data_IF_079634871695
#
_entry.id   IF_079634871695
#
_cell.length_a   1.000
_cell.length_b   1.000
_cell.length_c   1.000
_cell.angle_alpha   90.00
_cell.angle_beta   90.00
_cell.angle_gamma   90.00
#
_symmetry.space_group_name_H-M   'P 1'
#
loop_
_entity.id
_entity.type
_entity.pdbx_description
1 polymer ?
#
# COMPACT_ATOMS: atom_id res chain seq x y z
N UNK A 1 -70.60 -10.51 19.92
CA UNK A 1 -69.36 -11.37 20.98
C UNK A 1 -68.90 -12.48 20.05
N UNK A 2 -68.91 -12.37 18.79
CA UNK A 2 -68.16 -13.36 17.68
C UNK A 2 -67.20 -12.94 16.71
N UNK A 3 -67.09 -11.50 16.48
CA UNK A 3 -66.21 -10.66 15.47
C UNK A 3 -65.07 -10.08 16.12
N UNK A 4 -65.14 -10.16 17.31
CA UNK A 4 -63.39 -9.80 17.84
C UNK A 4 -62.65 -11.05 18.36
N UNK A 5 -62.75 -12.30 17.93
CA UNK A 5 -62.39 -13.52 18.40
C UNK A 5 -61.84 -13.52 16.47
N UNK A 6 -62.37 -13.25 15.92
CA UNK A 6 -61.81 -13.72 14.45
C UNK A 6 -60.52 -12.85 13.80
N UNK A 7 -60.43 -11.53 14.83
CA UNK A 7 -59.17 -10.48 14.27
C UNK A 7 -57.96 -10.87 15.02
N UNK A 8 -58.27 -11.44 16.19
CA UNK A 8 -57.03 -11.90 17.02
C UNK A 8 -56.21 -12.45 16.89
N UNK A 9 -57.32 -14.04 15.77
CA UNK A 9 -56.82 -15.08 15.46
C UNK A 9 -55.91 -14.68 13.97
N UNK A 10 -55.93 -13.39 12.97
CA UNK A 10 -55.17 -12.83 12.39
C UNK A 10 -54.23 -12.21 12.49
N UNK A 11 -54.43 -11.66 13.41
CA UNK A 11 -53.25 -10.90 14.38
C UNK A 11 -51.64 -12.07 14.53
N UNK A 12 -52.07 -13.15 14.79
CA UNK A 12 -50.93 -14.03 15.28
C UNK A 12 -50.49 -15.00 14.32
N UNK A 13 -50.69 -14.87 13.36
CA UNK A 13 -50.60 -15.47 11.83
C UNK A 13 -49.66 -14.26 11.30
N UNK A 14 -49.30 -13.37 11.21
CA UNK A 14 -47.76 -12.67 10.57
C UNK A 14 -46.69 -12.35 10.80
N UNK A 15 -46.41 -12.49 11.74
CA UNK A 15 -45.18 -11.89 12.22
C UNK A 15 -43.93 -13.14 12.67
N UNK A 16 -44.38 -14.13 12.96
CA UNK A 16 -43.52 -15.40 12.94
C UNK A 16 -43.36 -16.07 11.82
N UNK A 17 -43.68 -15.66 10.65
CA UNK A 17 -42.97 -16.12 9.45
C UNK A 17 -41.83 -16.03 9.09
N UNK A 18 -40.85 -16.64 10.27
CA UNK A 18 -39.71 -17.45 9.49
C UNK A 18 -39.50 -16.85 8.56
N UNK A 19 -38.13 -15.78 8.60
CA UNK A 19 -37.14 -15.75 8.02
C UNK A 19 -36.14 -17.05 8.12
N UNK A 20 -36.89 -18.18 6.91
CA UNK A 20 -36.02 -19.62 6.83
C UNK A 20 -34.53 -18.84 6.47
N UNK A 21 -34.00 -19.15 7.56
CA UNK A 21 -32.63 -19.12 7.33
C UNK A 21 -32.25 -19.72 6.53
N UNK A 22 -32.07 -19.69 5.44
CA UNK A 22 -31.50 -20.03 4.09
C UNK A 22 -30.54 -20.95 4.93
N UNK A 23 -30.32 -21.97 4.69
CA UNK A 23 -29.26 -23.20 5.04
C UNK A 23 -28.47 -23.78 4.03
N UNK A 24 -27.01 -23.57 3.43
CA UNK A 24 -26.32 -24.23 2.38
C UNK A 24 -25.69 -25.13 2.96
N UNK A 25 -25.48 -26.44 2.04
CA UNK A 25 -23.91 -27.11 2.47
C UNK A 25 -22.84 -26.14 2.47
N UNK A 26 -21.83 -26.66 3.23
CA UNK A 26 -20.56 -25.92 3.43
C UNK A 26 -19.77 -25.63 2.20
N UNK A 27 -19.49 -26.69 1.37
CA UNK A 27 -19.19 -26.18 -0.22
C UNK A 27 -20.14 -25.53 -1.01
N UNK A 28 -21.21 -25.22 -1.13
CA UNK A 28 -22.32 -24.26 -1.67
C UNK A 28 -21.88 -23.10 -1.07
N UNK A 29 -21.95 -22.94 0.32
CA UNK A 29 -21.44 -21.83 1.14
C UNK A 29 -20.22 -21.04 0.15
N UNK A 30 -19.15 -21.74 0.14
CA UNK A 30 -18.11 -21.44 0.14
C UNK A 30 -18.04 -20.86 -1.67
N UNK A 31 -18.88 -21.31 -2.28
CA UNK A 31 -18.72 -21.35 -3.85
C UNK A 31 -19.72 -19.75 -3.91
N UNK A 32 -20.64 -19.94 -3.37
CA UNK A 32 -21.16 -18.17 -3.36
C UNK A 32 -20.05 -17.06 -2.68
N UNK A 33 -19.78 -17.69 -1.71
CA UNK A 33 -18.70 -16.84 -0.93
C UNK A 33 -17.68 -16.42 -2.19
N UNK A 34 -17.08 -17.40 -2.78
CA UNK A 34 -16.31 -16.79 -4.08
C UNK A 34 -16.72 -16.35 -5.07
N UNK A 35 -18.02 -16.50 -5.26
CA UNK A 35 -18.82 -15.78 -6.46
C UNK A 35 -18.89 -14.33 -5.88
N UNK A 36 -18.91 -14.33 -4.77
CA UNK A 36 -18.92 -12.37 -4.09
C UNK A 36 -17.98 -11.93 -3.78
N UNK A 37 -16.85 -12.54 -3.58
CA UNK A 37 -15.19 -11.99 -4.46
C UNK A 37 -15.02 -11.95 -5.41
N UNK A 38 -15.66 -12.56 -6.62
CA UNK A 38 -15.26 -13.06 -7.83
C UNK A 38 -16.24 -11.67 -8.56
N UNK A 39 -17.30 -11.39 -8.47
CA UNK A 39 -17.93 -10.24 -8.97
C UNK A 39 -18.06 -9.16 -8.12
N UNK A 40 -18.59 -9.21 -7.10
CA UNK A 40 -19.05 -7.73 -6.19
C UNK A 40 -17.72 -7.27 -6.10
N UNK A 41 -16.39 -7.51 -5.34
CA UNK A 41 -15.39 -7.40 -4.47
C UNK A 41 -14.63 -7.01 -5.36
N UNK A 42 -14.18 -7.37 -6.72
CA UNK A 42 -13.41 -7.66 -7.73
C UNK A 42 -13.70 -6.82 -8.52
N UNK A 43 -14.91 -5.69 -8.06
CA UNK A 43 -15.57 -4.89 -9.45
C UNK A 43 -14.84 -4.05 -10.33
N UNK A 44 -13.49 -3.77 -9.15
CA UNK A 44 -12.54 -3.05 -9.79
C UNK A 44 -11.46 -3.29 -10.55
N UNK A 45 -11.53 -4.39 -10.34
CA UNK A 45 -10.43 -5.70 -11.65
C UNK A 45 -10.97 -5.50 -12.66
N UNK A 46 -12.39 -5.74 -12.40
CA UNK A 46 -13.39 -6.45 -14.04
C UNK A 46 -12.90 -5.19 -14.68
N UNK A 47 -13.59 -3.61 -14.25
CA UNK A 47 -13.64 -2.58 -14.98
C UNK A 47 -12.20 -2.08 -15.59
N UNK A 48 -11.44 -2.35 -14.61
CA UNK A 48 -9.72 -1.94 -15.35
C UNK A 48 -9.30 -3.27 -16.28
N UNK A 49 -9.63 -4.14 -16.10
CA UNK A 49 -9.44 -5.59 -17.52
C UNK A 49 -10.05 -4.92 -18.71
N UNK A 50 -11.60 -5.05 -18.37
CA UNK A 50 -12.50 -4.32 -19.39
C UNK A 50 -12.11 -3.22 -20.39
N UNK A 51 -11.42 -2.06 -19.63
CA UNK A 51 -10.90 -1.04 -20.14
C UNK A 51 -9.34 -1.01 -21.23
N UNK A 52 -9.07 -1.90 -20.38
CA UNK A 52 -7.39 -2.22 -20.95
C UNK A 52 -7.68 -3.61 -22.14
N UNK A 53 -8.20 -4.66 -22.39
CA UNK A 53 -9.14 -5.49 -23.37
C UNK A 53 -9.28 -4.74 -24.61
N UNK A 54 -9.98 -3.14 -24.80
CA UNK A 54 -10.50 -2.49 -25.35
C UNK A 54 -10.71 -3.54 -26.42
N UNK A 55 -12.64 -4.06 -26.21
CA UNK A 55 -12.78 -4.95 -26.69
C UNK A 55 -13.36 -4.63 -27.82
N UNK A 56 -12.48 -5.83 -28.95
CA UNK A 56 -13.11 -5.74 -30.73
C UNK A 56 -13.45 -6.66 -31.38
N UNK A 57 -13.66 -7.87 -30.61
CA UNK A 57 -14.17 -8.81 -31.13
C UNK A 57 -14.87 -10.18 -30.36
N UNK A 58 -15.01 -11.47 -30.85
CA UNK A 58 -15.58 -12.62 -29.82
C UNK A 58 -14.69 -12.97 -29.21
N UNK A 59 -13.15 -13.49 -29.44
CA UNK A 59 -12.58 -13.82 -28.83
C UNK A 59 -11.51 -13.11 -27.21
N UNK A 60 -12.09 -11.58 -27.24
CA UNK A 60 -11.96 -10.80 -26.39
C UNK A 60 -13.13 -10.87 -25.12
N UNK A 61 -14.24 -11.40 -25.57
CA UNK A 61 -15.28 -12.22 -24.49
C UNK A 61 -15.33 -13.35 -24.04
N UNK A 62 -14.43 -14.11 -24.92
CA UNK A 62 -14.25 -15.77 -24.36
C UNK A 62 -13.15 -15.34 -23.69
N UNK A 63 -12.46 -14.37 -23.53
CA UNK A 63 -11.46 -14.38 -23.01
C UNK A 63 -11.55 -13.58 -21.51
N UNK A 64 -12.71 -12.77 -21.58
CA UNK A 64 -13.08 -12.20 -20.01
C UNK A 64 -13.85 -13.16 -19.16
N UNK A 65 -14.61 -13.99 -20.30
CA UNK A 65 -15.39 -15.43 -19.47
C UNK A 65 -14.52 -16.58 -18.90
N UNK A 66 -13.54 -16.46 -19.80
CA UNK A 66 -12.65 -17.50 -19.34
C UNK A 66 -12.06 -17.42 -17.87
N UNK A 67 -11.65 -15.89 -18.40
CA UNK A 67 -10.86 -15.08 -17.06
C UNK A 67 -12.03 -15.19 -15.39
N UNK A 68 -12.72 -15.18 -16.16
CA UNK A 68 -13.84 -15.15 -14.78
C UNK A 68 -14.20 -16.25 -13.96
N UNK A 69 -14.56 -17.68 -14.95
CA UNK A 69 -14.11 -19.06 -14.38
C UNK A 69 -12.82 -19.27 -13.57
N UNK A 70 -11.46 -18.94 -14.17
CA UNK A 70 -10.19 -18.94 -13.87
C UNK A 70 -10.14 -18.17 -12.07
N UNK A 71 -10.50 -16.94 -12.52
CA UNK A 71 -10.34 -16.08 -10.70
C UNK A 71 -11.52 -17.10 -9.69
N UNK A 72 -12.83 -17.57 -10.24
CA UNK A 72 -13.53 -17.72 -9.34
C UNK A 72 -13.57 -19.44 -8.74
N UNK A 73 -12.64 -19.68 -9.73
CA UNK A 73 -12.34 -21.35 -9.46
C UNK A 73 -10.70 -21.37 -8.88
N UNK A 74 -10.29 -20.71 -8.43
CA UNK A 74 -9.08 -20.54 -7.85
C UNK A 74 -9.81 -19.63 -6.66
N UNK A 75 -10.63 -18.99 -6.64
CA UNK A 75 -10.56 -18.12 -5.14
C UNK A 75 -11.79 -19.59 -4.71
N UNK A 76 -12.27 -20.10 -5.12
CA UNK A 76 -13.39 -21.04 -4.75
C UNK A 76 -12.34 -22.28 -3.85
N UNK A 77 -11.22 -22.93 -5.09
CA UNK A 77 -9.94 -23.27 -3.98
C UNK A 77 -9.76 -23.10 -3.10
N UNK A 78 -9.27 -22.16 -2.79
CA UNK A 78 -8.40 -21.38 -2.04
C UNK A 78 -9.43 -21.01 -1.09
N UNK A 79 -10.77 -20.73 -0.72
CA UNK A 79 -11.66 -20.55 0.28
C UNK A 79 -11.95 -22.27 0.47
N UNK A 80 -12.23 -23.03 -0.43
CA UNK A 80 -12.26 -24.67 0.00
C UNK A 80 -11.05 -25.53 1.01
N UNK A 81 -9.99 -24.57 0.90
CA UNK A 81 -8.59 -25.06 1.78
C UNK A 81 -8.12 -24.61 2.83
N UNK A 82 -8.86 -23.36 3.15
CA UNK A 82 -8.66 -22.70 4.27
C UNK A 82 -9.68 -22.31 5.10
N UNK A 83 -10.81 -22.59 4.63
CA UNK A 83 -12.26 -21.79 5.31
C UNK A 83 -12.77 -23.30 6.48
N UNK A 84 -12.23 -23.52 7.16
CA UNK A 84 -13.01 -24.93 8.13
C UNK A 84 -13.43 -24.64 9.06
N UNK A 85 -14.49 -25.36 9.73
CA UNK A 85 -15.26 -25.47 10.76
C UNK A 85 -15.50 -23.77 11.26
N UNK A 86 -15.22 -23.63 12.57
CA UNK A 86 -16.04 -22.53 13.05
C UNK A 86 -15.34 -20.96 13.04
N UNK A 87 -14.19 -21.24 12.36
CA UNK A 87 -13.52 -20.06 11.93
C UNK A 87 -14.07 -19.62 10.54
N UNK A 88 -15.02 -20.36 9.23
CA UNK A 88 -14.98 -20.12 8.37
C UNK A 88 -15.72 -18.63 8.61
N UNK A 89 -16.80 -17.84 9.05
CA UNK A 89 -17.69 -16.96 9.44
C UNK A 89 -16.48 -16.37 9.49
N UNK A 90 -15.35 -16.19 10.73
CA UNK A 90 -14.90 -15.13 11.19
C UNK A 90 -13.48 -14.90 9.86
N UNK A 91 -13.32 -15.37 9.53
CA UNK A 91 -11.98 -15.51 8.15
C UNK A 91 -12.95 -14.55 7.28
N UNK A 92 -13.98 -15.17 6.80
CA UNK A 92 -14.28 -14.87 5.46
C UNK A 92 -14.64 -13.25 5.61
N UNK A 93 -15.12 -12.86 6.93
CA UNK A 93 -15.45 -11.47 7.08
C UNK A 93 -14.31 -9.91 7.13
N UNK A 94 -13.67 -11.46 7.71
CA UNK A 94 -12.05 -10.44 7.88
C UNK A 94 -11.60 -10.08 6.29
N UNK A 95 -11.66 -11.17 5.78
CA UNK A 95 -10.95 -11.06 4.08
C UNK A 95 -12.05 -10.11 3.14
N UNK A 96 -13.37 -10.32 3.48
CA UNK A 96 -14.26 -9.50 2.93
C UNK A 96 -14.17 -7.87 3.37
N UNK A 97 -13.77 -7.60 4.67
CA UNK A 97 -13.19 -6.05 4.79
C UNK A 97 -11.78 -5.55 4.32
N UNK A 98 -11.10 -6.64 4.49
CA UNK A 98 -9.90 -6.30 4.32
C UNK A 98 -9.81 -5.94 2.49
N UNK A 99 -10.74 -7.09 1.35
CA UNK A 99 -10.42 -6.76 0.29
C UNK A 99 -11.21 -5.68 -0.32
N UNK A 100 -12.59 -5.07 0.29
CA UNK A 100 -13.08 -4.48 -0.16
C UNK A 100 -12.16 -2.45 0.37
N UNK A 101 -11.32 -2.65 1.13
CA UNK A 101 -10.47 -1.30 1.80
C UNK A 101 -9.75 -1.50 0.25
N UNK A 102 -8.71 -2.99 0.05
CA UNK A 102 -7.75 -3.06 -0.89
C UNK A 102 -8.42 -2.70 -2.25
N UNK A 103 -10.02 -3.04 -2.60
CA UNK A 103 -10.21 -2.53 -4.01
C UNK A 103 -10.59 -1.39 -4.27
N UNK A 104 -10.85 -0.34 -2.77
CA UNK A 104 -11.02 1.11 -3.18
C UNK A 104 -9.64 2.13 -2.89
N UNK A 105 -8.57 1.48 -2.76
CA UNK A 105 -7.41 1.85 -2.80
C UNK A 105 -6.81 1.81 -4.30
N UNK A 106 -7.19 0.38 -4.99
CA UNK A 106 -7.03 0.46 -6.43
C UNK A 106 -7.56 1.17 -7.41
N UNK A 107 -9.00 1.02 -6.90
CA UNK A 107 -10.02 2.09 -8.10
C UNK A 107 -10.08 3.58 -7.57
N UNK A 108 -9.82 3.61 -6.46
CA UNK A 108 -9.60 5.24 -6.38
C UNK A 108 -8.35 5.87 -6.72
N UNK A 109 -7.39 5.40 -6.17
CA UNK A 109 -6.09 6.18 -6.35
C UNK A 109 -5.07 5.28 -7.38
N UNK A 110 -6.20 4.37 -8.15
CA UNK A 110 -4.78 3.07 -8.87
C UNK A 110 -3.80 2.54 -7.78
N UNK A 111 -3.73 2.48 -6.67
CA UNK A 111 -2.58 2.04 -6.30
C UNK A 111 -2.44 0.82 -6.12
N UNK A 112 -1.64 -0.06 -7.13
CA UNK A 112 -1.52 -1.63 -6.44
C UNK A 112 -0.85 -1.92 -5.31
N UNK A 113 -2.02 -3.45 -4.59
CA UNK A 113 -1.52 -3.89 -3.70
C UNK A 113 -0.39 -4.73 -4.13
N UNK A 114 0.90 -4.66 -3.38
CA UNK A 114 1.48 -4.98 -3.34
C UNK A 114 2.85 -4.75 -2.30
N UNK A 115 4.19 -5.40 -2.23
CA UNK A 115 5.23 -5.92 -1.02
C UNK A 115 5.02 -4.43 -0.30
N UNK A 116 5.70 -3.60 -1.43
CA UNK A 116 6.53 -2.22 -1.77
C UNK A 116 4.92 -1.02 -0.74
N UNK A 117 3.72 -1.57 -1.00
CA UNK A 117 2.71 -0.85 -0.97
C UNK A 117 2.38 -1.41 0.58
N UNK A 118 2.62 -2.04 0.97
CA UNK A 118 2.14 -2.78 2.63
C UNK A 118 3.64 -2.54 2.99
N UNK A 119 4.92 -2.44 2.97
CA UNK A 119 5.94 -1.88 3.42
C UNK A 119 5.52 0.47 3.99
N UNK A 120 4.92 0.58 2.83
CA UNK A 120 4.20 2.03 3.11
C UNK A 120 3.33 1.83 4.13
N UNK A 121 2.12 1.32 3.85
CA UNK A 121 0.88 0.94 4.87
C UNK A 121 1.40 0.79 6.54
N UNK A 122 2.49 -0.10 6.27
CA UNK A 122 2.68 -0.86 8.00
C UNK A 122 3.91 0.79 8.30
N UNK A 123 4.31 1.53 8.13
CA UNK A 123 5.52 2.62 7.99
C UNK A 123 4.49 3.88 8.14
N UNK A 124 3.46 4.01 7.68
CA UNK A 124 2.84 5.20 7.58
C UNK A 124 2.08 5.21 9.18
N UNK A 125 2.27 6.70 9.58
CA UNK A 125 1.99 7.08 10.87
C UNK A 125 0.42 7.22 10.76
N UNK A 126 -0.04 7.51 12.22
CA UNK A 126 -1.88 7.50 12.18
C UNK A 126 -2.34 8.53 11.45
N UNK A 127 -1.45 9.56 11.34
CA UNK A 127 -1.69 10.79 11.50
C UNK A 127 -2.59 11.01 9.76
N UNK A 128 -0.84 10.48 9.11
CA UNK A 128 -1.50 10.37 7.24
C UNK A 128 -2.25 9.20 7.24
N UNK A 129 -2.42 8.17 7.90
CA UNK A 129 -3.50 7.01 7.48
C UNK A 129 -4.87 8.21 7.83
N UNK A 130 -5.27 8.41 8.55
CA UNK A 130 -6.32 9.34 8.93
C UNK A 130 -6.94 10.33 8.02
N UNK A 131 -5.92 10.61 7.22
CA UNK A 131 -6.44 11.75 6.32
C UNK A 131 -7.25 10.99 4.87
N UNK A 132 -6.42 9.76 4.98
CA UNK A 132 -7.07 8.70 4.25
C UNK A 132 -8.25 8.46 4.12
N UNK A 133 -8.80 8.42 5.36
CA UNK A 133 -10.46 8.01 6.02
C UNK A 133 -11.16 8.94 5.40
N UNK A 134 -11.75 8.85 4.09
CA UNK A 134 -12.72 9.96 3.93
C UNK A 134 -13.93 9.23 3.53
N UNK A 135 -15.29 10.06 4.10
CA UNK A 135 -16.49 10.01 3.85
C UNK A 135 -16.77 8.94 2.17
N UNK A 136 -16.27 9.28 1.35
CA UNK A 136 -16.26 8.14 0.22
C UNK A 136 -15.99 6.83 0.31
N UNK A 137 -14.64 6.79 1.25
CA UNK A 137 -14.11 5.37 1.49
C UNK A 137 -15.22 4.85 2.75
N UNK A 138 -16.11 5.01 3.61
CA UNK A 138 -16.84 5.12 4.82
C UNK A 138 -18.09 4.36 3.33
N UNK A 139 -18.57 5.40 2.99
CA UNK A 139 -19.50 4.89 1.84
C UNK A 139 -19.22 3.87 1.09
N UNK A 140 -18.21 3.81 0.57
CA UNK A 140 -17.50 2.08 -0.10
C UNK A 140 -17.84 1.02 0.76
N UNK A 141 -17.05 1.49 2.07
CA UNK A 141 -16.99 0.44 3.02
C UNK A 141 -18.53 -0.12 3.20
N UNK A 142 -19.69 0.72 3.23
CA UNK A 142 -20.44 0.37 3.76
C UNK A 142 -21.19 -0.84 2.41
N UNK A 143 -21.55 -0.26 1.10
CA UNK A 143 -21.77 -0.79 -0.07
C UNK A 143 -21.50 -2.40 -0.24
N UNK A 144 -19.79 -2.21 -0.43
CA UNK A 144 -18.84 -3.58 -0.73
C UNK A 144 -18.87 -4.43 0.81
N UNK A 145 -19.06 -4.56 1.79
CA UNK A 145 -18.66 -5.30 3.44
C UNK A 145 -20.20 -5.50 3.57
N UNK A 146 -21.29 -4.65 3.34
CA UNK A 146 -22.69 -4.64 4.54
C UNK A 146 -22.99 -6.39 3.07
N UNK A 147 -23.16 -6.27 2.38
CA UNK A 147 -23.68 -7.49 1.33
C UNK A 147 -23.33 -8.94 1.73
N UNK A 148 -21.84 -8.58 1.88
CA UNK A 148 -21.09 -9.82 1.72
C UNK A 148 -21.00 -10.09 3.34
N UNK A 149 -21.16 -9.79 4.58
CA UNK A 149 -21.33 -9.79 5.83
C UNK A 149 -22.87 -10.40 5.87
N UNK A 150 -23.88 -9.79 5.36
CA UNK A 150 -24.99 -9.99 5.60
C UNK A 150 -24.88 -11.69 4.96
N UNK A 151 -24.27 -12.21 4.00
CA UNK A 151 -24.48 -13.55 3.61
C UNK A 151 -24.09 -14.40 4.15
N UNK A 152 -22.78 -13.92 4.97
CA UNK A 152 -21.96 -14.58 5.72
C UNK A 152 -22.53 -14.94 7.15
N UNK A 153 -23.27 -14.07 7.33
CA UNK A 153 -23.94 -14.22 8.96
C UNK A 153 -25.19 -14.48 8.59
N UNK A 154 -26.16 -13.95 7.77
CA UNK A 154 -27.33 -14.64 7.63
C UNK A 154 -27.68 -15.51 7.12
N UNK A 155 -26.71 -16.46 6.06
CA UNK A 155 -26.72 -17.83 5.76
C UNK A 155 -26.16 -19.23 7.01
N UNK A 156 -27.57 -19.97 6.91
CA UNK A 156 -27.09 -21.02 7.74
C UNK A 156 -26.10 -22.06 7.18
N UNK A 157 -24.54 -22.75 7.47
CA UNK A 157 -24.05 -23.38 6.84
C UNK A 157 -24.00 -24.40 7.38
N UNK A 158 -24.03 -25.67 6.85
CA UNK A 158 -24.14 -27.22 7.16
C UNK A 158 -23.01 -28.04 6.95
N UNK A 159 -22.19 -27.97 7.90
CA UNK A 159 -21.38 -28.55 7.77
C UNK A 159 -21.57 -30.57 8.08
N UNK A 160 -20.86 -31.31 7.37
CA UNK A 160 -20.49 -32.38 7.09
C UNK A 160 -20.12 -32.98 8.50
N UNK A 161 -21.05 -34.29 9.32
CA UNK A 161 -20.51 -34.57 10.64
C UNK A 161 -19.20 -35.02 10.80
N UNK A 162 -18.59 -35.83 9.23
CA UNK A 162 -17.87 -36.42 9.56
C UNK A 162 -16.38 -35.94 9.14
N UNK A 163 -15.57 -35.37 9.92
CA UNK A 163 -14.84 -34.47 9.52
C UNK A 163 -13.70 -35.50 8.32
N UNK A 164 -13.16 -36.39 8.43
CA UNK A 164 -12.31 -36.92 6.87
C UNK A 164 -13.39 -36.70 5.69
N UNK A 165 -14.75 -36.90 5.50
CA UNK A 165 -15.51 -36.47 4.40
C UNK A 165 -16.08 -35.29 4.17
N UNK A 166 -16.13 -34.27 5.02
CA UNK A 166 -15.82 -32.96 4.95
C UNK A 166 -14.58 -32.78 4.26
N UNK A 167 -13.63 -33.15 4.47
CA UNK A 167 -11.90 -32.96 3.83
C UNK A 167 -11.98 -33.54 2.59
N UNK A 168 -12.74 -34.99 2.16
CA UNK A 168 -12.90 -34.95 0.84
C UNK A 168 -13.49 -34.67 0.08
N UNK A 169 -14.92 -34.05 0.89
CA UNK A 169 -15.48 -32.82 -0.43
C UNK A 169 -14.76 -32.16 -0.78
N UNK A 170 -13.87 -30.74 0.36
CA UNK A 170 -13.32 -29.77 -0.02
C UNK A 170 -12.20 -30.17 -0.99
N UNK A 171 -11.74 -31.30 -1.15
CA UNK A 171 -10.54 -31.46 -1.65
C UNK A 171 -10.97 -31.57 -3.11
N UNK A 172 -11.96 -32.76 -3.25
CA UNK A 172 -12.62 -32.95 -4.43
C UNK A 172 -13.00 -31.50 -5.22
N UNK A 173 -13.91 -30.58 -4.99
CA UNK A 173 -14.49 -29.70 -5.29
C UNK A 173 -13.02 -28.35 -5.73
N UNK A 174 -12.30 -28.70 -4.42
CA UNK A 174 -11.34 -27.26 -4.99
C UNK A 174 -10.66 -27.95 -5.76
N UNK A 175 -10.03 -29.08 -6.21
CA UNK A 175 -9.77 -29.65 -7.70
C UNK A 175 -10.51 -29.51 -8.89
N UNK A 176 -11.70 -29.68 -8.26
CA UNK A 176 -12.48 -29.52 -9.87
C UNK A 176 -12.55 -28.22 -9.80
N UNK A 177 -12.85 -27.36 -8.92
CA UNK A 177 -13.16 -25.54 -9.43
C UNK A 177 -12.20 -25.25 -10.07
N UNK A 178 -10.89 -25.55 -9.81
CA UNK A 178 -9.63 -25.08 -10.28
C UNK A 178 -9.47 -26.21 -11.74
N UNK A 179 -9.74 -26.96 -11.71
CA UNK A 179 -9.82 -27.78 -13.38
C UNK A 179 -10.63 -27.08 -14.06
N UNK A 180 -11.65 -26.39 -14.01
CA UNK A 180 -13.17 -25.88 -14.72
C UNK A 180 -12.23 -25.09 -14.85
N UNK A 181 -11.73 -23.96 -14.13
CA UNK A 181 -11.01 -22.80 -14.54
C UNK A 181 -9.61 -22.75 -15.53
N UNK A 182 -8.68 -23.97 -15.31
CA UNK A 182 -8.13 -24.15 -16.09
C UNK A 182 -8.70 -24.64 -17.90
N UNK A 183 -9.28 -25.78 -17.66
CA UNK A 183 -10.04 -26.07 -18.75
C UNK A 183 -10.43 -24.60 -19.73
N UNK A 184 -10.91 -23.56 -19.01
CA UNK A 184 -12.02 -22.55 -19.93
C UNK A 184 -10.27 -21.91 -20.85
N UNK A 185 -9.31 -21.51 -19.39
CA UNK A 185 -8.17 -20.74 -20.16
C UNK A 185 -7.27 -21.54 -20.78
N UNK A 186 -7.00 -22.95 -20.99
CA UNK A 186 -5.53 -23.55 -21.25
C UNK A 186 -5.71 -23.53 -23.03
N UNK A 187 -7.24 -23.41 -23.60
CA UNK A 187 -6.99 -23.44 -25.43
C UNK A 187 -6.90 -21.97 -25.84
N UNK A 188 -6.62 -21.23 -24.81
CA UNK A 188 -6.41 -19.51 -25.16
C UNK A 188 -5.29 -18.87 -24.35
N UNK A 189 -4.25 -19.72 -23.87
CA UNK A 189 -3.43 -19.87 -23.24
C UNK A 189 -2.58 -18.60 -23.41
N UNK A 190 -1.97 -18.16 -25.00
CA UNK A 190 -1.57 -17.49 -25.56
C UNK A 190 -2.07 -15.94 -25.29
N UNK A 191 -3.63 -15.66 -25.67
CA UNK A 191 -4.12 -14.22 -25.08
C UNK A 191 -4.28 -14.33 -23.79
N UNK A 192 -4.07 -15.24 -23.24
CA UNK A 192 -3.44 -14.86 -21.17
C UNK A 192 -1.90 -14.50 -21.70
N UNK A 193 -1.33 -14.93 -21.91
CA UNK A 193 0.57 -14.48 -21.96
C UNK A 193 1.31 -13.43 -22.23
N UNK A 194 0.01 -12.90 -23.59
CA UNK A 194 -0.04 -11.74 -24.19
C UNK A 194 -0.29 -10.54 -23.37
N UNK A 195 -1.64 -10.71 -22.78
CA UNK A 195 -2.11 -9.82 -21.90
C UNK A 195 -1.44 -9.69 -20.19
N UNK A 196 -0.93 -10.60 -19.75
CA UNK A 196 -0.73 -10.20 -18.47
C UNK A 196 1.26 -9.68 -18.65
N UNK A 197 1.68 -10.40 -19.68
CA UNK A 197 2.77 -9.54 -19.86
C UNK A 197 2.93 -8.42 -20.22
N UNK A 198 1.77 -7.68 -20.87
CA UNK A 198 2.00 -6.35 -21.25
C UNK A 198 1.33 -5.67 -19.93
N UNK A 199 0.44 -6.53 -18.89
CA UNK A 199 -0.60 -5.71 -18.34
C UNK A 199 -0.19 -6.51 -16.60
N UNK A 200 1.08 -6.39 -16.11
CA UNK A 200 1.93 -7.26 -15.37
C UNK A 200 0.86 -6.59 -14.06
N UNK A 201 0.69 -5.96 -13.97
CA UNK A 201 -0.01 -5.15 -12.44
C UNK A 201 -1.60 -5.12 -12.15
N UNK A 202 -1.91 -5.80 -13.43
CA UNK A 202 -3.73 -5.84 -12.93
C UNK A 202 -3.59 -6.99 -12.04
N UNK A 203 -2.83 -7.79 -12.18
CA UNK A 203 -3.00 -9.44 -11.24
C UNK A 203 -2.57 -8.57 -9.84
N UNK A 204 -2.14 -7.37 -9.44
CA UNK A 204 -2.35 -6.81 -7.93
C UNK A 204 -3.23 -6.18 -7.70
N UNK A 205 -4.16 -6.45 -8.01
CA UNK A 205 -5.44 -6.12 -8.24
C UNK A 205 -6.42 -6.48 -7.93
N UNK A 206 -6.26 -8.25 -8.27
CA UNK A 206 -7.01 -9.05 -8.00
C UNK A 206 -7.06 -9.45 -6.01
N UNK A 207 -8.03 -9.04 -5.53
CA UNK A 207 -8.34 -9.44 -3.85
C UNK A 207 -8.89 -11.27 -4.13
N UNK A 208 -8.55 -12.03 -2.34
CA UNK A 208 -7.83 -11.15 -1.86
C UNK A 208 -6.27 -11.50 -2.00
N UNK A 209 -6.26 -12.10 -3.11
CA UNK A 209 -4.77 -12.73 -3.16
C UNK A 209 -3.51 -11.44 -3.36
N UNK A 210 -3.75 -10.49 -3.20
CA UNK A 210 -2.81 -9.30 -3.40
C UNK A 210 -1.94 -9.69 -2.39
N UNK A 211 -3.24 -9.12 -1.65
CA UNK A 211 -2.79 -8.84 -0.26
C UNK A 211 -2.08 -9.95 0.84
N UNK A 212 -2.28 -11.31 0.50
CA UNK A 212 -2.28 -12.11 1.13
C UNK A 212 -1.18 -12.40 0.72
N UNK A 213 -0.60 -12.63 -0.95
CA UNK A 213 0.44 -12.87 -1.21
C UNK A 213 1.97 -11.58 -1.01
N UNK A 214 1.22 -10.07 -0.83
CA UNK A 214 2.03 -9.04 0.21
C UNK A 214 2.28 -9.33 0.94
N UNK A 215 1.53 -9.90 1.95
CA UNK A 215 1.64 -9.98 3.42
C UNK A 215 2.74 -11.39 3.36
N UNK A 216 3.16 -12.33 3.20
CA UNK A 216 3.34 -13.61 2.92
C UNK A 216 5.11 -13.06 2.34
N UNK A 217 5.17 -12.18 1.09
CA UNK A 217 6.51 -11.68 0.73
C UNK A 217 6.96 -10.19 1.80
N UNK A 218 6.39 -9.53 2.38
CA UNK A 218 6.68 -8.92 3.08
C UNK A 218 7.16 -9.63 4.59
N UNK A 219 6.63 -10.37 4.92
CA UNK A 219 7.43 -10.98 6.09
C UNK A 219 8.86 -12.64 5.89
N UNK A 220 8.65 -12.79 4.65
CA UNK A 220 10.43 -13.49 4.29
C UNK A 220 11.16 -12.17 3.61
N UNK A 221 10.73 -11.02 3.29
CA UNK A 221 11.18 -9.56 3.18
C UNK A 221 12.04 -9.83 4.80
N UNK A 222 11.33 -9.53 5.73
CA UNK A 222 11.93 -9.01 7.08
C UNK A 222 12.78 -10.56 7.62
N UNK A 223 12.22 -11.44 7.36
CA UNK A 223 12.67 -12.35 7.84
C UNK A 223 14.69 -12.81 7.39
N UNK A 224 14.67 -12.21 6.17
CA UNK A 224 15.69 -12.24 5.61
C UNK A 224 16.89 -11.15 6.12
N UNK A 225 16.05 -9.70 5.92
CA UNK A 225 16.75 -8.65 6.39
C UNK A 225 17.44 -8.80 7.70
N UNK A 226 16.98 -9.57 8.47
CA UNK A 226 17.02 -9.68 9.97
C UNK A 226 18.21 -10.70 9.94
N UNK A 227 18.53 -11.19 8.91
CA UNK A 227 20.04 -12.11 8.69
C UNK A 227 20.60 -11.86 7.53
N UNK A 228 20.28 -11.03 7.20
CA UNK A 228 21.33 -10.19 6.13
C UNK A 228 22.68 -9.51 7.19
N UNK A 229 24.05 -9.98 6.12
CA UNK A 229 24.80 -9.37 7.14
C UNK A 229 25.05 -7.89 6.25
N UNK A 230 25.71 -7.45 7.14
CA UNK A 230 25.54 -5.20 6.93
C UNK A 230 27.12 -5.36 6.04
N UNK A 231 26.81 -4.73 5.20
CA UNK A 231 27.72 -4.15 4.13
C UNK A 231 28.75 -2.86 4.47
N UNK A 232 29.65 -2.60 4.87
CA UNK A 232 30.71 -1.41 4.93
C UNK A 232 31.06 -0.65 3.88
N UNK A 233 30.91 0.20 3.38
CA UNK A 233 31.43 1.05 2.86
C UNK A 233 32.26 2.05 3.01
N UNK A 234 33.38 2.62 1.67
CA UNK A 234 33.59 4.26 1.94
C UNK A 234 34.74 4.06 3.66
N UNK A 235 35.07 2.86 3.66
CA UNK A 235 35.95 2.86 4.91
C UNK A 235 37.53 3.32 4.85
N UNK A 236 37.44 3.88 3.53
CA UNK A 236 38.97 5.05 3.57
C UNK A 236 38.49 6.26 3.28
N UNK A 237 37.28 6.20 3.88
CA UNK A 237 36.96 7.99 3.29
C UNK A 237 37.68 8.70 4.24
N UNK A 238 37.81 9.87 4.13
CA UNK A 238 38.54 10.86 4.77
C UNK A 238 38.09 12.56 4.50
N UNK A 239 38.22 13.02 5.34
CA UNK A 239 37.77 14.58 5.33
C UNK A 239 39.10 15.11 4.73
N UNK A 240 39.09 16.06 3.59
CA UNK A 240 40.24 16.91 2.73
C UNK A 240 39.57 18.74 3.03
N UNK A 241 40.31 19.35 4.00
CA UNK A 241 39.57 20.79 4.06
C UNK A 241 40.78 21.40 3.15
N UNK A 242 40.74 21.81 2.41
CA UNK A 242 41.55 23.38 1.77
C UNK A 242 42.02 24.08 3.09
N UNK A 243 43.76 24.32 3.20
CA UNK A 243 44.15 24.63 4.16
C UNK A 243 43.41 26.37 4.71
N UNK A 244 42.82 27.19 3.74
CA UNK A 244 42.22 28.07 3.31
C UNK A 244 40.78 28.45 4.32
N UNK A 245 40.45 26.83 4.80
CA UNK A 245 39.31 26.99 5.50
C UNK A 245 39.55 26.55 6.93
N UNK A 246 39.74 27.39 7.67
CA UNK A 246 40.20 27.27 9.39
C UNK A 246 38.61 27.15 10.05
N UNK A 247 37.60 27.55 10.19
CA UNK A 247 36.68 27.66 10.49
C UNK A 247 35.94 26.30 10.21
N UNK A 248 34.96 25.53 11.18
CA UNK A 248 34.20 24.48 10.67
C UNK A 248 33.06 24.67 9.66
N UNK A 249 32.65 24.05 8.95
CA UNK A 249 31.52 23.93 8.19
C UNK A 249 30.18 23.52 8.56
N UNK A 250 28.85 24.01 7.99
CA UNK A 250 28.00 23.43 8.38
C UNK A 250 27.47 23.37 6.77
N UNK A 251 27.43 22.16 6.09
CA UNK A 251 26.24 21.49 5.22
C UNK A 251 25.18 21.25 5.51
N UNK A 252 24.01 21.73 4.99
CA UNK A 252 22.64 21.85 5.24
C UNK A 252 22.09 20.55 3.75
N UNK A 253 21.36 20.12 4.05
CA UNK A 253 20.30 19.27 2.86
C UNK A 253 19.09 19.53 3.58
N UNK A 254 18.38 19.34 2.05
CA UNK A 254 17.01 19.73 2.37
C UNK A 254 16.55 18.74 1.55
N UNK A 255 15.73 17.73 2.25
CA UNK A 255 14.98 16.57 1.51
C UNK A 255 13.66 16.82 1.27
N UNK A 256 12.97 17.46 0.22
CA UNK A 256 11.84 17.72 -0.98
C UNK A 256 10.92 16.52 -0.37
N UNK A 257 9.71 16.67 -0.13
CA UNK A 257 8.92 15.44 -0.10
C UNK A 257 7.53 16.44 -1.64
N UNK A 258 7.29 14.81 -2.12
CA UNK A 258 6.35 14.99 -3.50
C UNK A 258 6.41 16.06 -4.22
N UNK A 259 7.39 17.11 -4.33
CA UNK A 259 7.76 18.11 -5.16
C UNK A 259 8.09 17.79 -6.67
N UNK A 260 6.86 18.55 -7.38
CA UNK A 260 6.90 18.19 -9.05
C UNK A 260 7.84 19.10 -9.59
N UNK A 261 8.71 18.42 -10.75
CA UNK A 261 9.98 19.07 -11.13
C UNK A 261 9.56 20.03 -12.08
N UNK A 262 8.21 19.55 -13.30
CA UNK A 262 7.64 20.01 -13.95
C UNK A 262 6.47 21.04 -13.66
N UNK A 263 6.80 21.32 -12.74
CA UNK A 263 5.64 22.71 -12.23
C UNK A 263 6.48 23.66 -11.04
N UNK A 264 7.98 23.68 -10.93
CA UNK A 264 9.14 24.65 -10.77
C UNK A 264 8.94 25.18 -12.19
N UNK A 265 9.23 26.72 -12.14
CA UNK A 265 9.28 27.75 -12.68
C UNK A 265 10.82 27.90 -13.21
N UNK A 266 11.88 27.40 -12.10
CA UNK A 266 12.87 27.06 -12.40
C UNK A 266 13.69 25.96 -13.61
N UNK A 267 12.45 25.80 -13.66
CA UNK A 267 12.47 24.03 -15.30
C UNK A 267 12.04 24.63 -16.47
N UNK A 268 11.33 25.79 -16.25
CA UNK A 268 10.57 26.06 -17.27
C UNK A 268 9.11 26.24 -17.13
N UNK A 269 8.23 25.91 -15.77
CA UNK A 269 7.01 26.29 -15.80
C UNK A 269 6.36 27.79 -16.33
N UNK A 270 5.77 27.87 -16.72
CA UNK A 270 4.92 29.15 -16.87
C UNK A 270 4.82 29.94 -16.11
N UNK A 271 4.27 29.64 -14.34
CA UNK A 271 4.01 30.49 -13.21
C UNK A 271 5.41 30.64 -12.04
N UNK A 272 5.58 31.38 -11.65
CA UNK A 272 5.76 31.67 -10.46
C UNK A 272 5.76 31.27 -9.77
N UNK A 273 6.87 29.76 -9.68
CA UNK A 273 6.65 29.06 -8.46
C UNK A 273 8.06 29.16 -7.37
N UNK A 274 8.71 29.38 -7.70
CA UNK A 274 10.22 29.95 -7.15
C UNK A 274 10.94 30.95 -6.86
N UNK A 275 9.73 31.70 -6.32
CA UNK A 275 9.75 33.40 -7.00
C UNK A 275 11.61 33.90 -5.43
N UNK A 276 11.78 33.12 -4.60
CA UNK A 276 12.84 33.22 -4.05
C UNK A 276 14.50 32.80 -4.14
N UNK A 277 13.75 31.42 -4.43
CA UNK A 277 14.93 30.47 -4.80
C UNK A 277 15.74 31.27 -6.27
N UNK A 278 15.00 31.53 -6.99
CA UNK A 278 15.23 32.37 -8.22
C UNK A 278 15.93 33.25 -8.25
N UNK A 279 15.96 34.20 -6.88
CA UNK A 279 16.41 35.79 -6.98
C UNK A 279 18.68 35.11 -6.31
N UNK A 280 18.42 33.97 -5.74
CA UNK A 280 19.66 34.14 -5.10
C UNK A 280 20.86 33.65 -5.68
N UNK A 281 21.66 33.96 -5.25
CA UNK A 281 23.01 34.38 -6.11
C UNK A 281 23.36 32.89 -5.74
N UNK A 282 24.51 32.58 -7.02
CA UNK A 282 25.15 31.22 -6.69
C UNK A 282 24.28 29.83 -6.72
N UNK A 283 22.88 29.87 -6.81
CA UNK A 283 21.77 28.93 -7.10
C UNK A 283 22.20 28.18 -8.71
N UNK A 284 22.50 26.39 -8.75
CA UNK A 284 22.24 25.82 -9.71
C UNK A 284 21.40 25.26 -9.61
N UNK A 285 20.92 25.05 -10.29
CA UNK A 285 19.50 23.97 -10.98
C UNK A 285 19.55 22.89 -11.77
N UNK A 286 19.10 21.66 -11.41
CA UNK A 286 19.74 21.15 -12.21
C UNK A 286 18.37 20.28 -12.93
N UNK A 287 17.73 20.58 -13.98
CA UNK A 287 16.68 20.22 -15.22
C UNK A 287 15.95 18.99 -15.31
N UNK A 288 17.10 18.08 -14.99
CA UNK A 288 16.94 16.55 -15.58
C UNK A 288 17.32 15.65 -14.17
N UNK A 289 17.14 16.11 -13.22
CA UNK A 289 17.11 15.21 -12.06
C UNK A 289 16.11 14.55 -12.38
N UNK A 290 16.72 13.33 -11.18
CA UNK A 290 14.79 11.81 -11.42
C UNK A 290 15.01 11.56 -10.09
N UNK A 291 13.86 11.38 -9.56
CA UNK A 291 13.71 10.12 -8.24
C UNK A 291 13.65 9.11 -8.99
N UNK A 292 14.40 8.11 -7.78
CA UNK A 292 14.30 6.61 -8.38
C UNK A 292 12.92 5.82 -7.83
N UNK A 293 12.07 7.00 -7.48
CA UNK A 293 10.31 6.50 -7.17
C UNK A 293 10.00 7.64 -6.68
N UNK A 294 8.53 7.35 -6.91
CA UNK A 294 7.32 8.38 -5.77
C UNK A 294 6.79 7.74 -4.92
N UNK A 295 7.32 6.61 -3.85
CA UNK A 295 7.25 6.67 -2.60
C UNK A 295 9.02 6.91 -1.72
N UNK A 296 8.56 7.57 -0.45
CA UNK A 296 9.36 7.67 0.10
C UNK A 296 9.78 6.77 0.45
N UNK A 297 9.68 5.35 0.81
CA UNK A 297 10.45 4.31 1.29
C UNK A 297 11.05 3.68 0.03
N UNK A 298 11.54 4.22 -0.67
CA UNK A 298 12.22 4.31 -2.05
C UNK A 298 12.96 5.37 -2.56
N UNK A 299 12.71 6.29 -2.50
CA UNK A 299 13.27 7.74 -3.28
C UNK A 299 13.93 8.09 -2.00
N UNK A 300 14.32 7.70 -0.80
CA UNK A 300 15.25 8.48 0.08
C UNK A 300 16.25 7.72 0.60
N UNK A 301 16.31 6.19 0.82
CA UNK A 301 17.04 5.36 0.69
C UNK A 301 17.96 5.70 -0.47
N UNK A 302 17.56 5.72 -1.73
CA UNK A 302 18.35 5.42 -3.23
C UNK A 302 19.26 7.29 -3.05
N UNK A 303 18.96 7.90 -2.19
CA UNK A 303 19.16 9.64 -2.31
C UNK A 303 20.25 9.23 -1.38
N UNK A 304 20.67 8.80 -0.44
CA UNK A 304 21.39 8.62 0.19
C UNK A 304 22.84 7.29 0.05
N UNK A 305 22.14 6.48 -1.30
CA UNK A 305 22.91 5.46 -0.99
C UNK A 305 24.14 5.90 -1.96
N UNK A 306 24.80 4.67 -2.24
CA UNK A 306 26.49 5.05 -3.08
C UNK A 306 26.50 3.92 -4.21
N UNK A 307 24.97 3.69 -4.32
CA UNK A 307 24.63 2.63 -5.92
C UNK A 307 23.52 3.37 -6.52
N UNK A 308 23.68 2.92 -8.28
CA UNK A 308 22.87 3.99 -9.08
C UNK A 308 21.57 3.51 -8.86
N UNK A 309 20.91 4.15 -9.35
CA UNK A 309 19.30 3.78 -9.55
C UNK A 309 19.04 2.08 -10.33
N UNK A 310 19.90 1.94 -10.96
CA UNK A 310 19.59 0.25 -11.59
C UNK A 310 20.29 -0.38 -10.48
N UNK A 311 21.21 -0.09 -9.73
CA UNK A 311 22.00 -0.83 -9.38
C UNK A 311 21.43 -1.37 -7.43
N UNK A 312 20.98 -0.28 -6.93
CA UNK A 312 20.07 -0.17 -5.45
C UNK A 312 18.73 -1.80 -5.33
N UNK A 313 19.03 -2.31 -4.93
CA UNK A 313 17.91 -2.98 -3.79
C UNK A 313 17.23 -2.04 -2.45
N UNK A 314 16.13 -1.58 -2.85
CA UNK A 314 15.75 -0.53 -1.73
C UNK A 314 15.26 -1.46 -0.58
N UNK A 315 15.25 -3.07 -0.82
CA UNK A 315 14.81 -3.86 0.83
C UNK A 315 16.03 -4.03 1.65
N UNK A 316 17.55 -4.26 0.50
CA UNK A 316 18.44 -4.11 1.33
C UNK A 316 19.78 -2.98 1.73
N UNK A 317 18.41 -2.14 1.32
CA UNK A 317 19.89 -0.23 1.89
C UNK A 317 19.56 0.00 2.90
N UNK A 318 18.75 -0.94 4.28
CA UNK A 318 19.43 -0.97 5.56
C UNK A 318 20.33 -1.32 5.59
N UNK A 319 20.99 -2.55 5.13
CA UNK A 319 21.90 -3.36 5.69
C UNK A 319 23.01 -2.89 4.81
N UNK A 320 23.54 -1.52 4.84
CA UNK A 320 24.86 -1.38 4.18
C UNK A 320 24.64 0.17 4.60
N UNK A 321 25.81 0.88 4.54
CA UNK A 321 27.12 2.39 4.72
C UNK A 321 26.20 2.85 3.62
N UNK A 322 25.32 4.01 3.97
CA UNK A 322 24.96 4.89 3.66
C UNK A 322 26.09 6.45 3.13
N UNK A 323 25.29 7.62 2.82
CA UNK A 323 26.25 8.92 2.59
C UNK A 323 26.12 9.26 4.26
N UNK A 324 25.19 9.45 4.90
CA UNK A 324 25.31 9.60 6.60
C UNK A 324 26.65 8.98 6.77
N UNK A 325 26.50 7.61 6.86
CA UNK A 325 27.20 6.60 7.74
C UNK A 325 28.81 7.37 7.36
N UNK A 326 28.64 7.36 6.20
CA UNK A 326 30.02 7.69 5.42
C UNK A 326 30.58 8.70 6.03
N UNK A 327 30.23 9.89 6.18
CA UNK A 327 30.13 11.36 6.67
C UNK A 327 30.42 11.14 8.06
N UNK A 328 29.54 10.64 8.85
CA UNK A 328 29.87 10.35 10.51
C UNK A 328 31.10 9.75 10.98
N UNK A 329 31.49 8.94 9.79
CA UNK A 329 32.86 8.25 10.49
C UNK A 329 33.67 9.23 10.03
N UNK A 330 33.70 9.93 8.90
CA UNK A 330 35.21 11.44 8.56
C UNK A 330 34.99 12.25 10.10
N UNK A 331 34.34 12.37 11.00
CA UNK A 331 34.33 12.95 11.88
C UNK A 331 33.28 14.35 12.09
N UNK A 332 32.63 14.40 10.83
CA UNK A 332 31.26 15.18 11.21
C UNK A 332 30.27 14.73 11.65
N UNK A 333 29.68 15.80 12.35
CA UNK A 333 28.60 15.31 13.23
C UNK A 333 27.19 15.45 12.23
N UNK A 334 26.62 14.65 12.22
CA UNK A 334 25.80 14.35 11.58
C UNK A 334 24.19 14.30 12.18
N UNK A 335 23.34 14.52 11.70
CA UNK A 335 21.89 14.92 12.44
C UNK A 335 20.98 15.17 11.51
N UNK A 336 20.04 14.63 11.47
CA UNK A 336 18.75 14.07 10.99
C UNK A 336 17.28 14.94 11.53
N UNK A 337 16.81 15.86 10.87
CA UNK A 337 15.55 16.67 10.96
C UNK A 337 14.23 16.35 10.69
N UNK A 338 13.27 15.52 11.03
CA UNK A 338 12.36 14.98 10.21
C UNK A 338 11.08 15.59 10.89
N UNK A 339 10.50 16.60 9.35
CA UNK A 339 8.99 16.78 9.58
C UNK A 339 8.18 15.97 8.62
N UNK A 340 8.90 14.71 8.55
CA UNK A 340 7.46 13.70 7.80
C UNK A 340 7.50 12.45 8.39
N UNK A 341 7.21 11.41 7.49
CA UNK A 341 7.03 10.10 8.19
C UNK A 341 7.90 9.31 8.70
N UNK A 342 9.26 9.93 8.52
CA UNK A 342 10.61 9.17 9.08
C UNK A 342 11.48 8.98 7.96
N UNK A 343 12.47 8.76 8.09
CA UNK A 343 14.25 8.49 7.17
C UNK A 343 13.76 7.22 6.70
N UNK A 344 13.08 6.49 7.08
CA UNK A 344 12.93 5.26 5.77
C UNK A 344 14.38 4.28 6.45
N UNK A 345 14.61 4.29 7.41
CA UNK A 345 15.84 3.47 8.07
C UNK A 345 17.35 4.20 7.75
N UNK A 346 16.91 5.22 6.42
CA UNK A 346 18.43 5.66 6.11
C UNK A 346 19.26 6.76 7.28
N UNK A 347 18.13 6.96 8.51
CA UNK A 347 19.32 7.92 9.73
C UNK A 347 19.06 6.66 10.86
N UNK A 348 18.71 5.57 10.85
CA UNK A 348 18.91 4.74 11.55
C UNK A 348 20.20 4.49 12.61
N UNK A 349 21.18 5.47 12.33
CA UNK A 349 22.69 4.89 12.56
C UNK A 349 23.26 6.52 12.63
N UNK A 350 22.23 7.22 12.95
CA UNK A 350 22.77 8.84 13.21
C UNK A 350 21.53 9.25 14.12
N UNK A 351 21.79 10.45 15.03
CA UNK A 351 21.18 11.28 15.92
C UNK A 351 19.87 11.77 15.10
N UNK A 352 18.53 11.68 15.05
CA UNK A 352 17.41 12.10 14.58
C UNK A 352 16.66 12.81 15.77
N UNK A 353 16.15 13.80 15.28
CA UNK A 353 14.98 14.98 15.60
C UNK A 353 13.54 14.75 15.31
N UNK A 354 12.86 14.21 15.58
CA UNK A 354 11.17 14.28 15.45
C UNK A 354 10.43 15.77 15.76
N UNK A 355 10.03 16.15 14.46
CA UNK A 355 9.40 17.84 14.96
C UNK A 355 7.60 17.31 15.09
N UNK A 356 7.31 16.61 14.77
CA UNK A 356 6.04 16.43 14.90
C UNK A 356 5.06 16.52 15.98
N UNK A 357 5.71 16.42 17.61
CA UNK A 357 5.20 16.74 18.66
C UNK A 357 4.49 18.36 18.62
N UNK A 358 4.90 19.11 18.35
CA UNK A 358 4.55 20.57 17.89
C UNK A 358 3.54 21.06 16.54
N UNK A 359 2.85 20.46 16.40
CA UNK A 359 1.78 20.52 15.25
C UNK A 359 1.13 21.45 15.77
N UNK A 360 0.42 22.20 15.14
CA UNK A 360 -1.11 22.93 15.56
C UNK A 360 -2.06 22.44 15.01
N UNK A 361 -3.58 21.81 15.62
CA UNK A 361 -4.05 20.89 15.01
C UNK A 361 -4.21 19.80 13.96
N UNK A 362 -2.66 19.65 14.29
CA UNK A 362 -2.19 18.15 13.40
C UNK A 362 -1.79 19.01 12.28
N UNK A 363 -1.58 19.93 11.92
CA UNK A 363 -1.14 20.43 10.85
C UNK A 363 0.56 21.07 11.04
N UNK A 364 1.82 20.20 10.28
CA UNK A 364 3.18 20.54 10.43
C UNK A 364 3.46 20.99 9.45
N UNK A 365 3.27 22.67 9.89
CA UNK A 365 4.62 23.14 8.72
C UNK A 365 5.96 23.21 8.57
N UNK A 366 6.11 22.87 7.83
CA UNK A 366 8.25 23.10 7.26
C UNK A 366 8.99 24.28 7.61
N UNK A 367 8.30 25.58 8.39
CA UNK A 367 9.25 26.31 8.89
C UNK A 367 9.68 25.89 10.18
N UNK A 368 9.03 24.92 10.53
CA UNK A 368 9.77 24.30 12.09
C UNK A 368 11.10 23.70 11.84
N UNK A 369 11.29 23.57 10.61
CA UNK A 369 12.71 23.13 9.78
C UNK A 369 13.70 23.99 10.51
N UNK A 370 13.22 25.47 9.55
CA UNK A 370 13.98 26.42 9.85
C UNK A 370 13.90 26.79 11.38
N UNK A 371 12.94 27.26 12.44
CA UNK A 371 13.48 26.84 13.48
C UNK A 371 14.13 25.98 14.24
N UNK A 372 13.83 24.94 13.99
CA UNK A 372 15.25 23.73 14.37
C UNK A 372 16.63 24.28 13.75
N UNK A 373 17.14 24.54 12.54
CA UNK A 373 18.52 25.00 12.04
C UNK A 373 18.44 26.06 12.77
N UNK A 374 17.84 26.89 12.96
CA UNK A 374 18.32 28.38 13.57
C UNK A 374 18.61 28.11 15.22
N UNK A 375 18.40 27.28 15.92
CA UNK A 375 18.58 27.00 17.08
C UNK A 375 20.04 26.17 17.06
N UNK A 376 20.36 25.43 16.14
CA UNK A 376 21.56 24.43 15.67
C UNK A 376 22.75 25.51 15.49
N UNK A 377 22.23 26.86 14.88
CA UNK A 377 23.47 27.81 14.39
C UNK A 377 23.56 28.82 15.43
N UNK A 378 22.77 28.54 16.54
CA UNK A 378 22.76 29.98 17.56
C UNK A 378 24.10 28.77 18.47
N UNK A 379 24.33 27.66 18.43
CA UNK A 379 25.42 26.93 19.33
C UNK A 379 26.34 27.07 18.96
N UNK A 380 28.12 26.98 19.91
CA UNK A 380 29.04 27.08 18.70
C UNK A 380 29.36 25.81 18.41
N UNK A 381 29.64 26.37 17.05
CA UNK A 381 29.90 24.96 16.24
C UNK A 381 31.67 24.79 16.18
N UNK A 382 31.89 23.59 17.08
CA UNK A 382 33.19 22.77 17.52
C UNK A 382 34.01 22.20 16.20
N UNK A 383 32.69 21.12 15.28
CA UNK A 383 33.49 20.69 14.27
C UNK A 383 32.78 21.02 13.33
N UNK A 384 32.72 20.23 12.01
CA UNK A 384 31.92 20.39 10.55
C UNK A 384 30.63 19.52 11.38
N UNK A 385 29.70 19.83 10.56
CA UNK A 385 27.71 19.52 10.51
C UNK A 385 27.68 19.26 9.68
N UNK A 386 26.92 17.83 9.14
CA UNK A 386 25.81 17.75 8.18
C UNK A 386 24.68 17.31 8.78
N UNK A 387 23.79 18.34 8.08
CA UNK A 387 22.32 18.78 8.79
C UNK A 387 21.56 18.16 7.49
N UNK A 388 20.67 17.26 7.98
CA UNK A 388 19.34 16.53 6.86
C UNK A 388 18.56 17.46 7.12
N UNK A 389 17.51 18.12 6.92
CA UNK A 389 16.17 18.76 6.85
C UNK A 389 14.98 17.81 6.33
N UNK A 390 14.17 17.04 6.72
CA UNK A 390 13.04 16.13 5.93
C UNK A 390 12.12 16.77 5.77
N UNK A 391 11.32 17.74 4.49
CA UNK A 391 10.36 18.42 4.76
C UNK A 391 9.33 16.91 4.70
N UNK A 392 7.68 17.49 4.83
CA UNK A 392 6.77 17.20 4.64
C UNK A 392 6.15 17.51 3.31
N UNK A 393 6.61 18.70 3.20
CA UNK A 393 6.30 19.28 1.50
C UNK A 393 4.98 18.82 1.29
N UNK A 394 4.54 18.96 0.00
CA UNK A 394 3.01 19.09 -0.45
C UNK A 394 2.63 17.86 -0.53
N UNK A 395 2.74 16.81 0.15
CA UNK A 395 2.03 15.25 1.19
C UNK A 395 1.00 15.57 0.92
N UNK A 396 0.15 14.24 0.02
CA UNK A 396 -1.36 13.97 -0.04
C UNK A 396 -1.80 13.72 1.12
N UNK A 397 -3.16 13.66 1.15
CA UNK A 397 -3.88 13.86 0.43
C UNK A 397 -4.65 15.75 0.73
N UNK A 398 -3.96 16.03 1.58
CA UNK A 398 -4.82 17.36 1.93
C UNK A 398 -3.29 18.54 1.49
N UNK A 399 -2.49 18.48 0.54
CA UNK A 399 -1.17 19.12 -0.06
C UNK A 399 -1.61 20.89 0.62
N UNK A 400 -2.95 21.18 -0.20
CA UNK A 400 -3.60 22.71 0.62
C UNK A 400 -3.24 23.29 1.54
N UNK A 401 -3.32 22.26 2.33
CA UNK A 401 -3.36 22.62 4.05
C UNK A 401 -1.86 22.51 4.32
N UNK A 402 -0.56 22.50 3.51
CA UNK A 402 0.74 22.33 4.07
C UNK A 402 1.57 23.37 4.16
N UNK A 403 1.14 24.54 3.65
CA UNK A 403 1.55 25.73 3.56
C UNK A 403 0.41 26.77 3.88
N UNK A 404 1.06 27.71 4.64
CA UNK A 404 0.21 29.14 5.04
C UNK A 404 -0.74 29.86 3.99
#
# INVERSE_FOLDING_TARGET
>A
MRLTESLDALSSISVHQAVVKRSLPEVAYLFVAAAIFTFWINSAYWLHTYQLLNIHGVMDVVFLLSQTLLVWGVTTMVLLLFCWGKLTKPLLSVLFVISAACAYFSFKYQVYIDRHMLTNVMRTDVHEATGLLSWKFLLWMLVYVTPALAYVWGVKRRPIAKWWRNLSFHLLFAILSLAVGLAASLPIYKNYASFFRNNKQVVKMLTPFNFITSSVSYAQHQYRDAHQVFVHVGMDAKQVKPASVTKPTVFVVVVGATGRGDRFSLNGYGRNTNPLLSKQQGLVSFKNAQSCGTATAYSVPCMFSDLSRQDINIDNAPMRDNLLDIVQRTGAKVEWVDNNSGCQETCGRVPTQQLKQDCQEGLCYDEQLVGALQQRLKQPVQADQFLVLHMNGSHGPAYYQRYP
#
